data_IF_069255357702
#
_entry.id   IF_069255357702
#
_cell.length_a   1.000
_cell.length_b   1.000
_cell.length_c   1.000
_cell.angle_alpha   90.00
_cell.angle_beta   90.00
_cell.angle_gamma   90.00
#
_symmetry.space_group_name_H-M   'P 1'
#
loop_
_entity.id
_entity.type
_entity.pdbx_description
1 polymer ?
#
# COMPACT_ATOMS: atom_id res chain seq x y z
N UNK A 1 20.25 9.23 0.19
CA UNK A 1 19.16 9.24 0.52
C UNK A 1 18.45 8.04 0.16
N UNK A 2 17.58 7.57 1.22
CA UNK A 2 17.34 6.36 0.68
C UNK A 2 15.70 6.28 0.96
N UNK A 3 15.43 5.63 -0.55
CA UNK A 3 14.43 6.09 -1.18
C UNK A 3 12.97 5.12 -0.70
N UNK A 4 12.56 4.99 -0.09
CA UNK A 4 11.47 4.13 0.72
C UNK A 4 9.87 4.79 0.19
N UNK A 5 9.10 3.74 -0.34
CA UNK A 5 7.15 4.21 -0.86
C UNK A 5 6.56 3.67 0.11
N UNK A 6 5.84 3.65 0.73
CA UNK A 6 4.35 3.16 0.86
C UNK A 6 3.36 3.45 -0.09
N UNK A 7 2.77 2.31 -0.40
CA UNK A 7 1.61 2.12 -1.32
C UNK A 7 0.51 1.88 -0.57
N UNK A 8 -0.30 2.71 -0.62
CA UNK A 8 -1.75 2.14 -0.12
C UNK A 8 -2.55 1.93 -1.29
N UNK A 9 -2.62 0.53 -2.15
CA UNK A 9 -3.99 0.39 -2.75
C UNK A 9 -5.21 -0.21 -2.73
N UNK A 10 -6.27 -0.37 -3.31
CA UNK A 10 -7.13 -1.33 -3.86
C UNK A 10 -7.18 -3.00 -4.28
N UNK A 11 -5.83 -3.06 -4.93
CA UNK A 11 -5.58 -4.40 -5.76
C UNK A 11 -5.18 -5.52 -4.63
N UNK A 12 -6.49 -6.55 -4.93
CA UNK A 12 -5.83 -7.29 -4.44
C UNK A 12 -5.57 -8.42 -5.35
N UNK A 13 -4.93 -8.43 -6.72
CA UNK A 13 -4.70 -9.20 -7.72
C UNK A 13 -3.54 -9.87 -7.12
N UNK A 14 -2.40 -8.41 -7.10
CA UNK A 14 -1.06 -8.45 -6.43
C UNK A 14 -0.58 -9.59 -5.28
N UNK A 15 -1.76 -9.69 -4.18
CA UNK A 15 -1.89 -10.24 -2.66
C UNK A 15 -2.33 -11.96 -3.39
N UNK A 16 -2.94 -11.93 -4.06
CA UNK A 16 -3.54 -13.37 -5.01
C UNK A 16 -2.48 -13.96 -5.56
N UNK A 17 -1.39 -13.44 -6.03
CA UNK A 17 -0.35 -13.86 -6.86
C UNK A 17 -0.77 -13.39 -8.18
N UNK A 18 -1.54 -12.99 -8.49
CA UNK A 18 -1.91 -12.38 -10.01
C UNK A 18 -0.98 -11.63 -10.59
N UNK A 19 -0.63 -11.56 -11.80
CA UNK A 19 0.28 -10.39 -12.66
C UNK A 19 -0.95 -9.88 -13.35
N UNK A 20 -1.43 -8.13 -12.81
CA UNK A 20 -2.10 -7.34 -13.57
C UNK A 20 -1.45 -6.24 -13.30
N UNK A 21 -2.22 -5.32 -14.14
CA UNK A 21 -1.25 -3.65 -14.20
C UNK A 21 -0.59 -3.18 -13.00
N UNK A 22 -1.24 -3.31 -11.51
CA UNK A 22 -0.17 -2.77 -10.25
C UNK A 22 0.91 -3.91 -10.16
N UNK A 23 1.09 -5.21 -10.82
CA UNK A 23 2.45 -5.53 -10.69
C UNK A 23 3.61 -5.46 -11.53
N UNK A 24 2.68 -4.66 -12.89
CA UNK A 24 3.98 -3.54 -13.66
C UNK A 24 4.34 -3.01 -13.44
N UNK A 25 3.52 -2.14 -12.89
CA UNK A 25 4.05 -0.81 -11.86
C UNK A 25 4.80 -1.44 -10.58
N UNK A 26 4.74 -2.13 -9.88
CA UNK A 26 5.68 -2.05 -9.26
C UNK A 26 7.21 -3.22 -10.15
N UNK A 27 7.32 -4.02 -11.31
CA UNK A 27 8.24 -4.44 -11.47
C UNK A 27 9.25 -3.35 -11.87
N UNK A 28 8.53 -1.71 -12.66
CA UNK A 28 9.44 -1.40 -12.79
C UNK A 28 9.64 0.16 -12.06
N UNK A 29 8.89 0.44 -10.57
CA UNK A 29 9.23 0.83 -9.43
C UNK A 29 10.14 0.22 -8.42
N UNK A 30 10.36 -0.95 -8.34
CA UNK A 30 11.13 -1.36 -7.43
C UNK A 30 13.03 -1.33 -8.08
N UNK A 31 12.84 -0.75 -9.51
CA UNK A 31 14.19 -0.32 -10.09
C UNK A 31 15.14 1.18 -9.03
N UNK A 32 14.02 1.73 -8.76
CA UNK A 32 14.42 3.10 -8.15
C UNK A 32 14.09 3.36 -6.39
N UNK A 33 13.68 2.28 -6.38
CA UNK A 33 13.00 2.24 -4.78
C UNK A 33 13.67 1.08 -4.09
N UNK A 34 14.67 1.51 -2.83
CA UNK A 34 15.09 0.72 -1.48
C UNK A 34 14.24 -0.49 -1.14
N UNK A 35 12.77 0.43 -1.04
CA UNK A 35 11.71 -0.62 -0.03
C UNK A 35 10.16 0.03 -0.39
N UNK A 36 9.86 -1.16 -0.85
CA UNK A 36 8.11 -0.55 -1.16
C UNK A 36 7.57 -1.48 -0.34
N UNK A 37 6.53 -0.88 0.76
CA UNK A 37 5.73 -1.42 1.31
C UNK A 37 4.10 -1.44 0.20
N UNK A 38 3.01 -2.11 0.39
CA UNK A 38 1.72 -2.41 -0.28
C UNK A 38 1.39 -2.43 0.96
N UNK A 39 -0.14 -1.69 1.63
CA UNK A 39 -1.31 -1.85 2.38
C UNK A 39 -2.22 -2.27 1.48
N UNK A 40 -2.67 -2.94 1.34
CA UNK A 40 -4.02 -3.70 0.37
C UNK A 40 -5.70 -4.45 1.06
N UNK A 41 -6.25 -4.51 0.43
CA UNK A 41 -7.56 -5.31 1.39
C UNK A 41 -7.27 -6.66 1.84
N UNK A 42 -7.81 -7.10 2.34
CA UNK A 42 -8.10 -8.43 2.84
C UNK A 42 -8.17 -9.82 1.67
N UNK A 43 -7.15 -10.66 1.33
CA UNK A 43 -7.20 -11.87 0.41
C UNK A 43 -7.76 -13.21 1.31
N UNK A 44 -8.28 -13.95 0.48
CA UNK A 44 -8.55 -15.40 0.83
C UNK A 44 -7.36 -16.22 1.64
N UNK A 45 -7.85 -16.79 2.42
CA UNK A 45 -7.26 -17.67 3.40
C UNK A 45 -6.30 -18.78 2.82
N UNK A 46 -6.52 -19.05 1.40
CA UNK A 46 -5.87 -19.90 1.11
C UNK A 46 -4.13 -19.52 0.24
N UNK A 47 -4.55 -18.08 0.01
CA UNK A 47 -3.87 -17.13 -0.75
C UNK A 47 -2.61 -16.59 -0.18
N UNK A 48 -2.58 -16.45 1.36
CA UNK A 48 -1.85 -15.75 2.09
C UNK A 48 -0.79 -16.30 2.34
N UNK A 49 -0.54 -18.08 1.83
CA UNK A 49 0.81 -18.61 1.64
C UNK A 49 1.82 -18.10 0.06
N UNK A 50 0.72 -17.63 -1.03
CA UNK A 50 1.68 -17.20 -2.02
C UNK A 50 2.14 -15.96 -1.40
N UNK A 51 1.60 -14.81 -0.86
CA UNK A 51 2.57 -14.17 -0.46
C UNK A 51 3.99 -14.24 -0.12
N UNK A 52 4.35 -15.70 0.30
CA UNK A 52 6.19 -16.14 0.01
C UNK A 52 6.32 -16.28 -1.02
N UNK A 53 5.84 -16.63 -2.05
CA UNK A 53 6.52 -15.61 -3.22
C UNK A 53 6.60 -14.68 -3.35
N UNK A 54 8.00 -14.41 -3.01
CA UNK A 54 8.19 -12.98 -3.23
C UNK A 54 8.25 -12.34 -4.79
N UNK A 55 7.59 -11.67 -5.10
CA UNK A 55 7.72 -11.38 -7.18
C UNK A 55 9.29 -10.55 -6.69
N UNK A 56 9.67 -9.64 -5.73
CA UNK A 56 10.35 -8.89 -5.91
C UNK A 56 10.97 -8.97 -4.67
N UNK A 57 12.48 -8.76 -4.31
CA UNK A 57 13.12 -8.61 -3.52
C UNK A 57 13.02 -7.50 -2.05
N UNK A 58 12.45 -6.79 -3.18
CA UNK A 58 12.25 -5.29 -1.90
C UNK A 58 10.77 -4.31 -1.98
N UNK A 59 9.80 -5.89 -2.18
CA UNK A 59 8.64 -5.07 -2.10
C UNK A 59 7.58 -6.57 -1.37
N UNK A 60 6.97 -5.55 -0.70
CA UNK A 60 6.50 -6.30 0.96
C UNK A 60 5.01 -6.21 0.79
N UNK A 61 4.32 -7.08 0.77
CA UNK A 61 2.54 -6.71 0.63
C UNK A 61 1.97 -6.96 2.15
N UNK A 62 1.32 -6.28 2.33
CA UNK A 62 0.61 -6.01 3.71
C UNK A 62 -1.07 -6.42 3.62
N UNK A 63 -1.85 -7.25 3.28
CA UNK A 63 -3.29 -7.13 3.36
C UNK A 63 -3.69 -7.61 4.56
N UNK A 64 -4.98 -7.07 4.85
CA UNK A 64 -5.41 -6.40 5.96
C UNK A 64 -6.21 -7.60 6.44
N UNK A 65 -6.36 -8.41 7.68
CA UNK A 65 -6.66 -9.32 8.68
C UNK A 65 -8.04 -8.93 8.88
N UNK A 66 -8.61 -7.90 7.94
CA UNK A 66 -9.90 -7.67 8.48
C UNK A 66 -11.09 -7.47 7.38
N UNK A 67 -12.47 -7.69 7.13
CA UNK A 67 -13.10 -6.81 6.20
C UNK A 67 -12.88 -5.62 5.50
N UNK A 68 -13.18 -5.46 4.01
CA UNK A 68 -13.33 -4.36 3.46
C UNK A 68 -13.70 -3.02 3.93
N UNK A 69 -14.63 -3.03 4.82
CA UNK A 69 -15.26 -1.59 5.56
C UNK A 69 -13.81 -1.74 6.72
N UNK A 70 -13.65 -2.27 7.27
CA UNK A 70 -12.60 -2.22 8.32
C UNK A 70 -11.03 -1.48 7.49
N UNK A 71 -10.73 -1.56 6.07
CA UNK A 71 -9.24 -1.19 5.20
C UNK A 71 -9.23 0.37 5.75
N UNK A 72 -10.22 1.71 6.12
CA UNK A 72 -9.27 2.65 6.67
C UNK A 72 -8.50 2.55 7.92
N UNK A 73 -9.17 1.40 9.21
CA UNK A 73 -8.46 0.97 10.10
C UNK A 73 -6.84 0.75 10.05
N UNK A 74 -7.37 -0.70 8.93
CA UNK A 74 -6.12 -1.44 9.06
C UNK A 74 -4.68 -0.46 8.19
N UNK A 75 -5.17 0.55 7.54
CA UNK A 75 -4.30 1.46 7.07
C UNK A 75 -3.94 2.62 7.90
N UNK A 76 -4.68 3.16 9.10
CA UNK A 76 -4.13 3.55 9.47
C UNK A 76 -3.38 2.94 10.38
N UNK A 77 -3.56 2.05 11.34
CA UNK A 77 -2.77 0.97 12.14
C UNK A 77 -1.13 0.78 11.56
N UNK A 78 -1.03 -0.06 10.57
CA UNK A 78 -0.33 -0.69 9.47
C UNK A 78 0.56 0.81 8.97
N UNK A 79 0.07 1.48 8.27
CA UNK A 79 0.90 2.33 7.71
C UNK A 79 1.87 3.47 8.98
N UNK A 80 1.15 3.64 9.72
CA UNK A 80 1.70 4.35 11.20
C UNK A 80 2.85 3.14 11.75
N UNK A 81 2.43 1.71 11.91
CA UNK A 81 4.01 1.00 12.78
C UNK A 81 4.82 1.26 11.06
N UNK A 82 4.73 0.74 9.92
CA UNK A 82 5.75 0.81 8.53
C UNK A 82 6.69 1.91 9.17
N UNK A 83 5.85 3.14 8.48
CA UNK A 83 6.40 4.91 8.91
C UNK A 83 6.90 4.39 10.67
N UNK A 84 7.00 4.25 11.40
CA UNK A 84 7.31 4.32 12.43
C UNK A 84 9.04 3.17 12.26
N UNK A 85 8.47 2.42 11.96
CA UNK A 85 10.12 0.88 11.65
C UNK A 85 10.61 1.42 10.54
N UNK A 86 10.24 2.01 9.25
CA UNK A 86 11.01 2.26 8.01
C UNK A 86 11.10 3.66 7.66
N UNK A 87 10.71 4.61 8.15
CA UNK A 87 10.44 6.29 7.92
C UNK A 87 10.06 6.17 6.19
N UNK A 88 9.46 5.79 5.55
CA UNK A 88 9.11 6.03 4.46
C UNK A 88 8.70 7.60 4.22
N UNK A 89 9.65 8.13 2.95
CA UNK A 89 9.53 9.33 2.58
C UNK A 89 8.48 9.80 1.26
N UNK A 90 7.58 8.66 1.03
CA UNK A 90 6.67 8.91 0.34
C UNK A 90 5.85 8.01 0.98
N UNK A 91 4.24 8.43 0.53
CA UNK A 91 3.02 7.90 0.21
C UNK A 91 2.35 7.80 -0.51
N UNK A 92 1.89 6.77 -1.48
CA UNK A 92 0.72 7.14 -2.59
C UNK A 92 -0.27 6.36 -2.06
N UNK A 93 -1.41 6.76 -2.63
CA UNK A 93 -3.02 6.20 -2.64
C UNK A 93 -3.12 5.90 -4.13
N UNK A 94 -3.81 4.49 -4.08
CA UNK A 94 -4.41 4.05 -5.18
C UNK A 94 -5.58 3.94 -5.11
N UNK A 95 -6.22 4.29 -5.55
CA UNK A 95 -7.71 4.48 -4.81
C UNK A 95 -8.77 3.36 -6.12
N UNK A 96 -9.67 3.11 -5.72
CA UNK A 96 -10.34 2.37 -6.25
C UNK A 96 -11.68 2.57 -5.24
N UNK A 97 -12.88 2.67 -6.04
CA UNK A 97 -14.50 2.35 -5.46
C UNK A 97 -14.74 1.17 -5.04
N UNK A 98 -14.86 1.19 -3.39
CA UNK A 98 -15.32 2.07 -2.81
C UNK A 98 -14.94 3.61 -1.38
N UNK A 99 -13.38 3.79 -2.48
CA UNK A 99 -13.29 4.57 -1.89
C UNK A 99 -12.42 5.08 -0.09
N UNK A 100 -12.51 3.67 0.25
CA UNK A 100 -12.36 3.48 1.67
C UNK A 100 -10.38 3.69 1.95
N UNK A 101 -9.68 3.67 0.71
CA UNK A 101 -8.12 3.90 0.40
C UNK A 101 -7.58 5.03 0.93
N UNK A 102 -8.42 6.12 0.47
CA UNK A 102 -8.37 7.60 0.79
C UNK A 102 -8.72 8.30 1.53
N UNK A 103 -10.21 7.21 2.24
CA UNK A 103 -10.56 7.88 3.41
C UNK A 103 -9.26 7.11 4.98
N UNK A 104 -8.71 6.56 4.46
CA UNK A 104 -7.75 5.70 5.50
C UNK A 104 -6.14 6.42 5.41
N UNK A 105 -6.08 7.09 4.07
CA UNK A 105 -5.32 7.84 3.94
C UNK A 105 -5.17 9.31 4.41
N UNK A 106 -6.40 9.34 4.67
CA UNK A 106 -6.83 10.92 5.29
C UNK A 106 -6.73 10.98 6.61
N UNK A 107 -7.22 9.71 7.40
CA UNK A 107 -6.79 9.44 8.29
C UNK A 107 -5.64 9.41 9.14
N UNK A 108 -4.66 8.52 8.04
CA UNK A 108 -3.39 8.48 8.43
C UNK A 108 -2.64 9.82 8.35
N UNK A 109 -2.83 10.66 7.38
CA UNK A 109 -2.33 11.84 7.42
C UNK A 109 -2.29 12.57 8.48
N UNK A 110 -3.95 13.02 9.05
CA UNK A 110 -4.16 14.06 9.84
C UNK A 110 -3.51 13.59 11.52
N UNK A 111 -3.57 12.42 11.73
CA UNK A 111 -2.71 11.75 12.72
C UNK A 111 -1.73 11.81 12.54
N UNK A 112 -0.87 11.74 11.62
CA UNK A 112 0.64 11.71 11.52
C UNK A 112 1.10 13.27 11.93
N UNK A 113 0.21 14.31 11.05
CA UNK A 113 0.89 15.43 11.25
C UNK A 113 1.21 15.72 12.73
N UNK A 114 0.20 15.65 13.66
CA UNK A 114 0.83 16.05 15.24
C UNK A 114 2.10 15.03 15.43
N UNK A 115 2.16 14.12 14.68
CA UNK A 115 3.91 13.55 14.63
C UNK A 115 4.92 13.39 14.00
N UNK A 116 4.77 15.16 13.34
CA UNK A 116 6.01 15.47 12.56
C UNK A 116 6.30 14.41 11.22
N UNK A 117 5.04 13.60 10.63
CA UNK A 117 5.70 13.24 9.14
C UNK A 117 6.59 14.66 7.88
N UNK A 118 7.63 13.78 7.43
CA UNK A 118 8.28 14.42 6.41
C UNK A 118 7.97 14.20 5.40
N UNK A 119 7.26 13.15 4.56
CA UNK A 119 6.59 12.59 3.16
C UNK A 119 5.55 13.32 2.78
N UNK A 120 5.36 13.41 1.46
CA UNK A 120 4.14 14.23 0.74
C UNK A 120 3.66 13.03 0.47
N UNK A 121 1.99 13.08 0.51
CA UNK A 121 0.71 12.26 0.13
C UNK A 121 0.74 12.31 -1.27
N UNK A 122 0.34 11.35 -2.30
CA UNK A 122 0.41 11.71 -3.75
C UNK A 122 -0.77 10.94 -3.74
N UNK A 123 -1.98 11.23 -4.16
CA UNK A 123 -3.33 10.45 -4.59
C UNK A 123 -3.08 10.38 -6.36
N UNK A 124 -3.27 8.87 -6.52
CA UNK A 124 -3.12 8.70 -8.55
C UNK A 124 -4.54 7.84 -8.18
N UNK A 125 -5.60 8.99 -8.75
CA UNK A 125 -6.46 8.51 -9.39
C UNK A 125 -6.45 7.79 -10.73
N UNK A 126 -6.63 6.54 -11.14
CA UNK A 126 -6.58 5.73 -12.38
C UNK A 126 -7.60 6.34 -13.16
N UNK A 127 -7.57 7.48 -13.83
CA UNK A 127 -8.59 7.44 -14.72
C UNK A 127 -7.52 7.22 -15.94
N UNK A 128 -8.23 6.16 -16.65
CA UNK A 128 -7.89 6.16 -17.96
C UNK A 128 -7.81 4.42 -17.86
N UNK A 129 -9.06 3.28 -17.82
CA UNK A 129 -9.22 2.33 -18.45
C UNK A 129 -10.82 2.06 -18.33
N UNK A 130 -11.44 2.78 -19.32
CA UNK A 130 -12.74 2.51 -20.31
C UNK A 130 -12.56 1.40 -21.97
#
# INVERSE_FOLDING_TARGET
MNNRLLMISGDRALAEGKHGAFFNTLEEFRKYWDRIDVICPRVGNNQQSTINNRFFDNVFIHPSPWPLIFQPFWILKEGQRLIKEYGHDFVTVHEYPPFYNGIGAYLFYRLSEGRRFKGDILSLADEDFY
#
